data_IF_348599408907
#
_entry.id   IF_348599408907
#
_cell.length_a   1.000
_cell.length_b   1.000
_cell.length_c   1.000
_cell.angle_alpha   90.00
_cell.angle_beta   90.00
_cell.angle_gamma   90.00
#
_symmetry.space_group_name_H-M   'P 1'
#
loop_
_entity.id
_entity.type
_entity.pdbx_description
1 polymer ?
#
# COMPACT_ATOMS: atom_id res chain seq x y z
N UNK A 1 12.26 12.93 3.83
CA UNK A 1 11.26 13.06 4.83
C UNK A 1 10.20 11.17 5.04
N UNK A 2 9.53 11.16 4.08
CA UNK A 2 8.81 10.11 3.82
C UNK A 2 9.55 9.27 4.29
N UNK A 3 10.70 9.04 3.91
CA UNK A 3 11.78 7.51 4.55
C UNK A 3 12.06 7.37 5.85
N UNK A 4 12.10 8.49 6.48
CA UNK A 4 12.27 8.80 7.76
C UNK A 4 11.13 8.59 9.22
N UNK A 5 9.76 8.70 8.22
CA UNK A 5 8.85 8.41 8.92
C UNK A 5 7.91 7.24 8.71
N UNK A 6 9.03 6.75 7.09
CA UNK A 6 8.55 4.86 7.20
C UNK A 6 9.23 4.18 8.20
N UNK A 7 10.54 4.36 8.66
CA UNK A 7 11.15 3.79 9.58
C UNK A 7 10.62 4.13 11.02
N UNK A 8 9.94 5.44 11.22
CA UNK A 8 8.95 5.62 12.69
C UNK A 8 7.95 4.39 12.90
N UNK A 9 7.17 3.87 11.33
CA UNK A 9 6.33 2.75 11.52
C UNK A 9 6.58 1.70 11.67
N UNK A 10 8.28 1.08 11.84
CA UNK A 10 8.37 -0.49 11.88
C UNK A 10 8.08 -0.54 13.12
N UNK A 11 7.64 -1.78 13.03
CA UNK A 11 6.90 -2.42 14.62
C UNK A 11 8.15 -2.60 15.73
N UNK A 12 9.40 -2.84 15.40
CA UNK A 12 10.25 -2.71 16.44
C UNK A 12 10.71 -1.20 16.99
N UNK A 13 10.13 -0.07 16.42
CA UNK A 13 10.82 0.92 16.67
C UNK A 13 9.52 1.66 17.24
N UNK A 14 8.34 1.03 16.84
CA UNK A 14 6.81 1.06 17.89
C UNK A 14 6.80 0.68 18.86
N UNK A 15 7.55 -0.47 18.88
CA UNK A 15 7.52 -1.31 20.20
C UNK A 15 8.67 -0.55 21.22
N UNK A 16 9.88 -0.20 20.79
CA UNK A 16 10.76 0.61 22.00
C UNK A 16 9.89 1.70 22.46
N UNK A 17 9.67 2.35 21.06
CA UNK A 17 8.80 3.99 22.02
C UNK A 17 7.85 3.44 22.97
N UNK A 18 6.84 2.43 22.49
CA UNK A 18 5.93 2.22 23.85
C UNK A 18 6.11 1.76 25.10
N UNK A 19 7.34 0.61 25.12
CA UNK A 19 8.42 0.31 26.30
C UNK A 19 8.81 1.54 27.24
N UNK A 20 9.63 3.14 26.36
CA UNK A 20 10.16 4.31 26.92
C UNK A 20 8.36 5.06 27.34
N UNK A 21 7.84 5.08 26.97
CA UNK A 21 6.55 5.65 27.20
C UNK A 21 5.82 5.13 28.47
N UNK A 22 5.73 3.69 28.65
CA UNK A 22 5.32 3.17 29.35
C UNK A 22 6.02 3.37 30.97
N UNK A 23 7.39 3.51 30.89
CA UNK A 23 8.44 3.51 31.66
C UNK A 23 8.23 4.73 32.17
N UNK A 24 8.73 6.25 31.54
CA UNK A 24 7.79 7.03 31.86
C UNK A 24 6.60 7.86 32.13
N UNK A 25 5.90 6.82 32.46
CA UNK A 25 4.52 7.34 32.52
C UNK A 25 4.18 6.61 33.92
N UNK A 26 5.25 6.02 34.52
CA UNK A 26 5.34 5.66 36.14
C UNK A 26 5.63 7.13 36.79
N UNK A 27 7.28 7.83 36.35
CA UNK A 27 7.07 9.02 36.98
C UNK A 27 6.00 10.40 36.63
N UNK A 28 5.61 10.69 35.68
CA UNK A 28 4.47 10.93 35.15
C UNK A 28 3.26 10.97 36.43
N UNK A 29 2.53 10.05 36.20
CA UNK A 29 2.19 9.63 36.64
C UNK A 29 2.02 10.13 38.74
N UNK A 30 3.21 9.73 39.05
CA UNK A 30 3.57 10.30 40.79
C UNK A 30 3.66 11.09 40.72
N UNK A 31 3.89 12.18 40.10
CA UNK A 31 4.22 13.72 39.51
C UNK A 31 2.48 14.41 39.31
N UNK A 32 2.02 13.73 38.49
CA UNK A 32 0.25 14.21 38.17
C UNK A 32 -0.17 13.96 39.88
N UNK A 33 -0.34 12.89 40.45
CA UNK A 33 -1.05 12.50 41.86
C UNK A 33 -0.66 13.37 42.92
N UNK A 34 1.03 13.85 42.88
CA UNK A 34 1.33 14.81 43.77
C UNK A 34 0.86 16.46 43.59
N UNK A 35 0.34 16.98 42.46
CA UNK A 35 0.03 17.86 41.76
C UNK A 35 -1.50 18.03 42.43
N UNK A 36 -1.74 16.85 41.98
CA UNK A 36 -3.40 16.64 42.09
C UNK A 36 -3.52 16.97 44.16
N UNK A 37 -2.85 15.90 44.58
CA UNK A 37 -3.30 16.00 46.00
C UNK A 37 -2.76 17.68 46.28
N UNK A 38 -1.57 18.27 46.14
CA UNK A 38 -1.90 19.77 46.52
C UNK A 38 -2.51 20.39 46.08
N UNK A 39 -3.12 20.32 44.89
CA UNK A 39 -4.51 21.38 44.47
C UNK A 39 -5.51 20.35 45.42
N UNK A 40 -6.04 19.54 45.62
CA UNK A 40 -6.90 19.36 46.80
C UNK A 40 -7.01 19.83 47.84
N UNK A 41 -5.79 20.01 48.73
CA UNK A 41 -5.07 20.40 50.21
C UNK A 41 -5.55 22.35 50.08
N UNK A 42 -4.99 22.66 49.03
CA UNK A 42 -5.52 23.69 48.70
C UNK A 42 -6.59 24.55 48.72
N UNK A 43 -7.56 23.59 47.68
CA UNK A 43 -8.87 24.05 47.90
C UNK A 43 -10.08 23.95 48.84
N UNK A 44 -9.38 22.69 49.81
CA UNK A 44 -9.51 22.46 51.33
C UNK A 44 -9.49 23.38 52.25
N UNK A 45 -8.38 24.00 52.22
CA UNK A 45 -7.80 25.32 53.06
C UNK A 45 -8.53 26.50 52.81
N UNK A 46 -8.84 26.57 51.26
CA UNK A 46 -9.35 27.92 50.92
C UNK A 46 -10.96 27.92 51.39
N UNK A 47 -11.65 26.75 50.99
CA UNK A 47 -13.07 26.34 51.83
C UNK A 47 -12.95 27.07 53.81
N UNK A 48 -12.25 26.31 53.82
CA UNK A 48 -11.93 26.67 55.56
C UNK A 48 -11.76 28.10 55.58
N UNK A 49 -11.82 28.80 55.04
CA UNK A 49 -11.19 30.68 55.07
C UNK A 49 -9.76 30.91 55.32
N UNK A 50 -8.91 29.55 55.69
CA UNK A 50 -7.08 29.88 55.51
C UNK A 50 -7.17 30.80 54.60
N UNK A 51 -6.60 32.11 54.68
CA UNK A 51 -5.95 33.25 53.57
C UNK A 51 -4.05 32.52 53.29
N UNK A 52 -3.82 31.64 53.79
CA UNK A 52 -2.29 31.07 53.57
C UNK A 52 -2.63 29.73 52.99
N UNK A 53 -3.64 29.48 52.04
CA UNK A 53 -3.56 27.78 51.40
C UNK A 53 -3.01 27.77 50.44
N UNK A 54 -2.40 29.16 49.71
CA UNK A 54 -1.24 28.74 48.62
C UNK A 54 0.33 28.75 49.33
N UNK A 55 0.59 28.88 50.05
CA UNK A 55 1.72 28.50 50.70
C UNK A 55 1.63 27.21 51.56
N UNK A 56 0.81 26.78 51.18
CA UNK A 56 0.99 25.09 50.86
C UNK A 56 0.93 24.32 49.76
N UNK A 57 1.16 25.06 48.84
CA UNK A 57 1.15 24.44 47.59
C UNK A 57 2.53 24.18 47.12
N UNK A 58 3.50 22.77 47.44
CA UNK A 58 4.71 22.37 47.17
C UNK A 58 4.49 21.44 46.43
N UNK A 59 5.80 21.57 45.20
CA UNK A 59 5.39 20.50 44.22
C UNK A 59 6.95 20.73 43.97
N UNK A 60 8.07 19.68 44.51
CA UNK A 60 9.24 19.19 44.21
C UNK A 60 9.40 17.48 43.54
N UNK A 61 11.00 17.63 42.82
CA UNK A 61 10.93 16.77 41.83
C UNK A 61 11.43 15.38 42.21
N UNK A 62 11.47 15.06 43.87
CA UNK A 62 11.01 14.26 44.45
C UNK A 62 9.92 13.47 44.88
N UNK A 63 9.12 14.42 44.46
CA UNK A 63 7.29 13.41 44.27
C UNK A 63 7.18 12.60 43.44
N UNK A 64 8.32 12.69 42.03
CA UNK A 64 8.35 11.93 40.69
C UNK A 64 8.74 10.94 40.86
N UNK A 65 9.12 10.40 42.42
CA UNK A 65 9.89 9.19 42.74
C UNK A 65 8.95 8.74 43.74
N UNK A 66 8.02 9.39 44.59
CA UNK A 66 7.23 8.41 45.69
C UNK A 66 5.98 8.19 44.94
N UNK A 67 5.93 6.97 45.41
CA UNK A 67 5.08 5.63 45.17
C UNK A 67 3.97 5.48 46.19
N UNK A 68 2.17 5.84 46.30
CA UNK A 68 1.77 5.71 47.16
C UNK A 68 0.82 4.69 47.01
N UNK A 69 1.44 3.57 47.80
CA UNK A 69 0.62 2.32 47.51
C UNK A 69 -0.77 2.42 47.97
N UNK A 70 -1.14 3.19 48.81
CA UNK A 70 -2.77 3.59 49.13
C UNK A 70 -3.63 3.97 47.99
N UNK A 71 -3.20 4.10 47.24
CA UNK A 71 -4.22 5.32 45.98
C UNK A 71 -3.85 4.47 45.01
N UNK A 72 -3.67 3.02 44.84
CA UNK A 72 -3.13 2.35 43.75
C UNK A 72 -4.46 2.06 42.34
N UNK A 73 -5.44 2.85 42.65
CA UNK A 73 -6.50 2.79 41.81
C UNK A 73 -6.06 3.89 40.51
N UNK A 74 -5.73 4.96 41.18
CA UNK A 74 -4.63 6.18 40.42
C UNK A 74 -4.48 5.70 39.42
N UNK A 75 -2.98 4.94 40.10
CA UNK A 75 -2.13 4.21 39.30
C UNK A 75 -2.69 3.45 38.05
N UNK A 76 -3.74 2.78 38.35
CA UNK A 76 -4.37 1.97 36.98
C UNK A 76 -4.91 2.15 35.66
N UNK A 77 -5.99 3.27 36.63
CA UNK A 77 -6.64 4.40 35.45
C UNK A 77 -5.53 4.77 34.85
N UNK A 78 -4.57 5.62 35.33
CA UNK A 78 -3.41 6.08 34.46
C UNK A 78 -2.31 5.05 33.38
N UNK A 79 -2.59 3.95 33.78
CA UNK A 79 -1.95 3.01 32.62
C UNK A 79 -2.91 2.58 32.02
N UNK A 80 -3.94 1.86 31.96
CA UNK A 80 -4.74 2.23 31.41
C UNK A 80 -5.23 3.35 30.11
N UNK A 81 -5.12 4.62 30.72
CA UNK A 81 -5.46 5.99 29.53
C UNK A 81 -4.15 5.48 28.97
N UNK A 82 -3.02 5.35 29.36
CA UNK A 82 -1.69 5.27 28.32
C UNK A 82 -1.78 3.96 27.23
N UNK A 83 -2.24 2.90 27.96
CA UNK A 83 -1.69 2.11 26.95
C UNK A 83 -3.60 2.43 25.72
N UNK A 84 -4.59 3.08 26.44
CA UNK A 84 -5.66 3.58 25.05
C UNK A 84 -4.92 4.38 24.25
N UNK A 85 -4.04 5.08 24.76
CA UNK A 85 -3.73 6.31 24.01
C UNK A 85 -2.60 5.49 22.63
N UNK A 86 -1.51 4.30 23.44
CA UNK A 86 -0.60 3.96 22.81
C UNK A 86 -0.94 3.02 21.66
N UNK A 87 -2.71 2.75 21.44
CA UNK A 87 -3.51 1.68 20.94
C UNK A 87 -3.94 2.29 19.43
N UNK A 88 -4.19 3.41 20.07
CA UNK A 88 -5.03 3.99 19.29
C UNK A 88 -3.65 5.33 18.24
N UNK A 89 -2.38 5.34 18.63
CA UNK A 89 -1.21 5.31 18.26
C UNK A 89 -0.73 4.72 17.50
N UNK A 90 -0.08 3.37 17.60
CA UNK A 90 -0.28 1.80 16.85
C UNK A 90 -1.07 2.06 15.60
N UNK A 91 -1.94 2.02 15.79
CA UNK A 91 -3.24 2.12 14.73
C UNK A 91 -3.01 3.04 13.61
N UNK A 92 -2.69 4.37 14.30
CA UNK A 92 -3.05 5.72 13.32
C UNK A 92 -1.37 5.65 12.39
N UNK A 93 -0.05 5.32 13.43
CA UNK A 93 1.26 4.74 12.45
C UNK A 93 1.25 3.93 11.40
N UNK A 94 0.41 2.78 11.70
CA UNK A 94 -0.25 1.76 10.99
C UNK A 94 -0.61 2.01 9.41
N UNK A 95 -2.00 3.00 10.27
CA UNK A 95 -2.85 2.92 9.18
C UNK A 95 -2.42 3.99 7.90
N UNK A 96 -1.81 4.88 8.43
CA UNK A 96 -1.35 6.46 7.69
C UNK A 96 0.25 5.58 6.84
N UNK A 97 1.22 5.06 7.38
CA UNK A 97 2.32 5.22 7.05
C UNK A 97 3.08 3.17 6.75
N UNK A 98 2.02 2.39 7.50
CA UNK A 98 2.62 1.15 6.95
C UNK A 98 1.92 1.13 5.51
N UNK A 99 3.32 0.80 4.77
CA UNK A 99 3.04 0.78 3.41
C UNK A 99 1.90 -0.14 2.72
N UNK A 100 0.68 0.34 2.35
CA UNK A 100 -0.57 -0.05 1.49
C UNK A 100 0.05 -0.14 0.08
N UNK A 101 1.37 0.01 -0.37
CA UNK A 101 1.87 0.36 -1.60
C UNK A 101 2.87 -0.31 -1.73
N UNK A 102 2.99 -1.63 -1.86
CA UNK A 102 3.95 -2.27 -3.09
C UNK A 102 2.77 -2.45 -4.33
N UNK A 103 3.40 -1.44 -4.96
CA UNK A 103 2.81 -1.21 -6.37
C UNK A 103 1.56 -0.71 -6.31
N UNK A 104 0.99 0.32 -6.14
CA UNK A 104 0.16 1.74 -6.17
C UNK A 104 0.52 2.38 -7.11
N UNK A 105 2.01 2.51 -7.78
CA UNK A 105 2.34 3.28 -8.90
C UNK A 105 2.87 2.48 -9.79
N UNK A 106 2.18 1.28 -9.83
CA UNK A 106 2.67 0.51 -11.03
C UNK A 106 4.07 -0.47 -11.05
N UNK A 107 4.44 -1.33 -11.05
CA UNK A 107 5.58 -2.00 -11.12
C UNK A 107 6.02 -2.31 -12.34
N UNK A 108 5.00 -1.75 -13.67
CA UNK A 108 5.53 -2.45 -14.61
C UNK A 108 6.44 -1.87 -15.55
N UNK A 109 7.59 -2.36 -15.94
CA UNK A 109 8.71 -2.23 -16.47
C UNK A 109 8.77 -2.63 -18.13
N UNK A 110 9.00 -2.49 -18.85
CA UNK A 110 8.83 -2.64 -20.24
C UNK A 110 10.13 -4.23 -20.02
N UNK A 111 9.09 -5.30 -20.54
CA UNK A 111 9.92 -6.33 -20.15
C UNK A 111 11.06 -6.81 -21.74
N UNK A 112 12.10 -7.31 -21.42
CA UNK A 112 12.80 -7.57 -22.20
C UNK A 112 12.81 -8.61 -23.26
N UNK A 113 12.74 -8.21 -24.60
CA UNK A 113 12.26 -9.48 -26.10
C UNK A 113 12.38 -10.60 -25.67
N UNK A 114 13.60 -11.52 -24.88
CA UNK A 114 13.85 -12.61 -24.60
C UNK A 114 13.03 -13.06 -23.61
N UNK A 115 12.44 -12.51 -22.73
CA UNK A 115 11.95 -12.78 -21.77
C UNK A 115 10.46 -13.28 -22.28
N UNK A 116 9.51 -12.20 -23.05
CA UNK A 116 8.13 -12.50 -23.74
C UNK A 116 8.43 -13.30 -24.45
N UNK A 117 9.91 -13.91 -25.33
CA UNK A 117 9.50 -15.00 -26.29
C UNK A 117 9.70 -16.41 -25.57
N UNK A 118 9.57 -16.76 -24.14
CA UNK A 118 9.63 -18.05 -23.16
C UNK A 118 7.96 -17.42 -22.67
N UNK A 119 7.42 -16.26 -22.07
CA UNK A 119 5.74 -16.32 -22.30
C UNK A 119 4.74 -16.88 -22.96
N UNK A 120 5.45 -16.14 -24.29
CA UNK A 120 4.29 -16.37 -25.57
C UNK A 120 4.82 -17.52 -26.28
N UNK A 121 3.69 -17.68 -27.70
CA UNK A 121 3.78 -18.47 -28.57
C UNK A 121 4.30 -17.53 -29.53
N UNK A 122 5.73 -18.30 -30.22
CA UNK A 122 6.46 -17.72 -31.55
C UNK A 122 6.17 -18.58 -32.40
N UNK A 123 5.48 -17.40 -33.54
CA UNK A 123 4.83 -17.82 -34.81
C UNK A 123 5.78 -16.95 -35.92
N UNK A 124 6.01 -17.25 -36.77
CA UNK A 124 6.23 -16.87 -38.01
C UNK A 124 5.18 -15.55 -38.66
N UNK A 125 5.60 -14.83 -38.82
CA UNK A 125 5.13 -13.82 -40.17
C UNK A 125 5.13 -14.02 -41.30
N UNK A 126 4.44 -15.38 -41.57
CA UNK A 126 4.46 -15.21 -43.15
C UNK A 126 3.20 -16.24 -43.03
N UNK A 127 2.66 -15.92 -44.50
CA UNK A 127 1.35 -16.99 -45.04
C UNK A 127 1.60 -18.29 -44.88
N UNK A 128 2.12 -19.11 -43.75
CA UNK A 128 1.82 -20.85 -43.87
C UNK A 128 1.42 -20.66 -42.96
N UNK A 129 0.57 -21.86 -42.61
CA UNK A 129 -0.45 -22.22 -41.43
C UNK A 129 1.02 -22.47 -40.27
N UNK A 130 0.85 -22.67 -38.80
CA UNK A 130 1.60 -23.12 -38.08
C UNK A 130 0.63 -23.80 -37.12
N UNK A 131 1.59 -24.54 -36.24
CA UNK A 131 0.60 -25.85 -35.25
C UNK A 131 0.85 -24.77 -33.69
N UNK A 132 -0.87 -25.74 -33.53
CA UNK A 132 -1.65 -25.44 -32.58
C UNK A 132 -2.22 -24.51 -32.00
N UNK A 133 -3.00 -24.07 -31.27
CA UNK A 133 -3.60 -22.57 -31.04
C UNK A 133 -3.70 -21.05 -31.43
N UNK A 134 -4.44 -20.87 -31.77
CA UNK A 134 -4.72 -18.89 -32.71
C UNK A 134 -4.71 -18.22 -31.22
N UNK A 135 -4.24 -16.77 -31.23
CA UNK A 135 -4.59 -16.13 -29.64
C UNK A 135 -4.36 -14.44 -30.26
N UNK A 136 -3.84 -13.90 -29.50
CA UNK A 136 -4.04 -12.06 -30.13
C UNK A 136 -2.34 -11.89 -30.30
N UNK A 137 -2.62 -11.40 -30.69
CA UNK A 137 -0.57 -10.92 -30.99
C UNK A 137 -0.24 -9.40 -29.94
N UNK A 138 0.49 -9.66 -29.14
CA UNK A 138 1.23 -9.12 -28.11
C UNK A 138 2.56 -8.12 -28.50
N UNK A 139 3.39 -9.13 -29.38
CA UNK A 139 4.44 -8.37 -30.06
C UNK A 139 4.78 -9.00 -30.89
N UNK A 140 5.78 -8.17 -32.23
CA UNK A 140 6.24 -8.93 -32.77
C UNK A 140 7.84 -8.30 -32.75
N UNK A 141 8.87 -9.36 -33.26
CA UNK A 141 10.68 -9.35 -33.18
C UNK A 141 10.79 -9.31 -34.43
N UNK A 142 11.53 -8.63 -34.86
CA UNK A 142 12.31 -8.94 -36.37
C UNK A 142 13.23 -9.27 -35.55
N UNK A 143 13.64 -10.25 -36.97
CA UNK A 143 14.94 -11.51 -36.87
C UNK A 143 15.55 -11.58 -38.40
N UNK A 144 16.33 -10.09 -38.81
CA UNK A 144 16.56 -10.00 -40.07
C UNK A 144 15.42 -9.73 -40.56
N UNK A 145 15.50 -10.59 -41.91
CA UNK A 145 14.20 -10.06 -43.00
C UNK A 145 12.99 -10.97 -42.27
N UNK A 146 12.79 -11.55 -41.45
CA UNK A 146 11.48 -12.01 -40.88
C UNK A 146 11.07 -11.42 -39.55
N UNK A 147 9.56 -11.32 -39.39
CA UNK A 147 9.25 -10.91 -38.21
C UNK A 147 8.89 -12.43 -37.59
N UNK A 148 8.74 -12.14 -36.09
CA UNK A 148 8.46 -13.08 -35.66
C UNK A 148 7.36 -12.81 -34.70
N UNK A 149 5.66 -13.52 -34.26
CA UNK A 149 5.00 -12.75 -33.96
C UNK A 149 5.21 -13.85 -32.44
N UNK A 150 4.57 -12.77 -31.17
CA UNK A 150 4.62 -13.58 -29.89
C UNK A 150 2.92 -13.37 -29.55
N UNK A 151 2.42 -14.55 -29.81
CA UNK A 151 1.12 -14.70 -28.83
C UNK A 151 0.56 -14.99 -27.69
N UNK A 152 -0.52 -14.64 -27.28
CA UNK A 152 -1.58 -15.25 -26.35
C UNK A 152 -2.21 -15.99 -26.80
N UNK A 153 -1.90 -17.05 -26.02
CA UNK A 153 -3.42 -18.12 -26.75
C UNK A 153 -4.69 -18.12 -25.24
N UNK A 154 -3.92 -17.52 -24.62
CA UNK A 154 -5.08 -17.27 -23.01
C UNK A 154 -6.60 -16.96 -23.70
N UNK A 155 -7.24 -17.39 -22.84
CA UNK A 155 -8.54 -16.66 -22.98
C UNK A 155 -8.69 -15.55 -22.75
N UNK A 156 -8.29 -14.31 -23.10
CA UNK A 156 -7.58 -13.07 -22.49
C UNK A 156 -8.49 -11.92 -23.62
N UNK A 157 -9.15 -10.87 -23.04
CA UNK A 157 -9.79 -9.56 -23.66
C UNK A 157 -8.76 -8.91 -23.56
N UNK A 158 -8.42 -8.31 -25.35
CA UNK A 158 -7.45 -7.25 -25.38
C UNK A 158 -8.67 -6.26 -26.13
N UNK A 159 -8.04 -4.85 -25.42
CA UNK A 159 -8.63 -3.68 -26.27
C UNK A 159 -7.08 -2.88 -26.96
N UNK A 160 -7.40 -2.29 -28.03
CA UNK A 160 -6.62 -1.75 -28.75
C UNK A 160 -6.88 -0.39 -29.25
N UNK A 161 -6.48 0.23 -28.56
CA UNK A 161 -6.40 1.98 -28.39
C UNK A 161 -6.06 2.80 -29.04
N UNK A 162 -6.24 3.78 -30.18
CA UNK A 162 -5.51 4.66 -30.85
C UNK A 162 -6.20 5.54 -31.38
N UNK A 163 -5.70 6.82 -31.76
CA UNK A 163 -6.58 8.09 -32.33
C UNK A 163 -6.90 7.42 -34.00
N UNK A 164 -8.02 8.13 -34.89
CA UNK A 164 -8.34 7.95 -36.20
C UNK A 164 -6.93 7.94 -36.81
N UNK A 165 -6.32 7.40 -37.90
CA UNK A 165 -5.59 6.97 -38.79
C UNK A 165 -4.48 6.74 -38.37
N UNK A 166 -4.54 5.97 -36.65
CA UNK A 166 -2.92 5.56 -35.93
C UNK A 166 -2.53 4.37 -36.72
N UNK A 167 -3.58 3.39 -37.58
CA UNK A 167 -3.24 2.14 -38.08
C UNK A 167 -3.97 1.38 -37.42
N UNK A 168 -4.71 1.26 -36.67
CA UNK A 168 -5.27 -0.28 -35.70
C UNK A 168 -5.52 -1.19 -36.50
N UNK A 169 -6.27 -0.73 -37.99
CA UNK A 169 -7.07 -1.60 -38.62
C UNK A 169 -5.41 -2.45 -39.50
N UNK A 170 -4.66 -1.98 -40.16
CA UNK A 170 -3.62 -2.26 -40.75
C UNK A 170 -2.57 -2.86 -40.14
N UNK A 171 -2.09 -2.07 -38.71
CA UNK A 171 -1.05 -2.91 -37.96
C UNK A 171 -1.57 -3.71 -36.64
N UNK A 172 -2.94 -4.14 -36.44
CA UNK A 172 -3.11 -4.84 -35.51
C UNK A 172 -4.19 -5.81 -36.06
N UNK A 173 -5.20 -5.22 -36.38
CA UNK A 173 -6.75 -6.00 -36.90
C UNK A 173 -6.05 -7.05 -37.90
N UNK A 174 -5.53 -6.97 -39.20
CA UNK A 174 -5.35 -7.58 -40.34
C UNK A 174 -4.39 -8.98 -39.88
N UNK A 175 -3.52 -7.95 -39.10
CA UNK A 175 -2.39 -9.54 -38.73
C UNK A 175 -3.09 -10.28 -37.64
N UNK A 176 -4.36 -9.77 -37.11
CA UNK A 176 -4.72 -10.69 -35.73
C UNK A 176 -5.94 -11.56 -36.31
N UNK A 177 -6.52 -11.45 -37.26
CA UNK A 177 -7.36 -12.13 -38.26
C UNK A 177 -6.45 -12.97 -39.60
N UNK A 178 -5.55 -12.89 -39.68
CA UNK A 178 -4.59 -13.65 -40.91
C UNK A 178 -3.51 -14.81 -39.44
N UNK A 179 -3.52 -14.23 -38.35
CA UNK A 179 -2.58 -15.50 -37.40
C UNK A 179 -3.53 -16.71 -36.90
N UNK A 180 -4.93 -15.65 -36.88
CA UNK A 180 -5.74 -16.70 -36.17
C UNK A 180 -6.45 -17.69 -37.69
N UNK A 181 -6.88 -17.24 -38.68
CA UNK A 181 -6.90 -18.29 -39.69
C UNK A 181 -6.16 -19.17 -40.36
N UNK A 182 -4.72 -18.83 -40.24
CA UNK A 182 -3.27 -19.58 -40.25
C UNK A 182 -3.26 -20.90 -38.91
N UNK A 183 -4.08 -20.60 -37.91
CA UNK A 183 -3.66 -22.02 -36.92
C UNK A 183 -3.97 -23.07 -37.47
N UNK A 184 -3.26 -23.59 -36.74
CA UNK A 184 -3.90 -25.54 -37.33
C UNK A 184 -4.94 -25.83 -36.43
N UNK A 185 -5.18 -25.28 -34.97
CA UNK A 185 -6.74 -25.29 -33.95
C UNK A 185 -7.12 -24.04 -34.02
N UNK A 186 -8.63 -23.37 -35.72
CA UNK A 186 -8.78 -22.51 -35.44
C UNK A 186 -10.02 -21.72 -34.74
N UNK A 187 -9.99 -20.77 -34.55
CA UNK A 187 -11.18 -20.44 -33.12
C UNK A 187 -11.84 -19.75 -34.13
N UNK A 188 -13.03 -19.93 -33.99
CA UNK A 188 -14.23 -19.27 -34.25
C UNK A 188 -14.17 -17.43 -33.88
N UNK A 189 -14.11 -16.88 -35.13
CA UNK A 189 -14.79 -15.43 -35.36
C UNK A 189 -15.80 -14.53 -36.07
N UNK A 190 -15.93 -13.58 -34.98
CA UNK A 190 -17.05 -12.74 -35.47
C UNK A 190 -16.73 -11.28 -35.65
N UNK A 191 -16.47 -10.89 -36.73
CA UNK A 191 -15.90 -9.43 -36.61
C UNK A 191 -17.13 -8.53 -37.52
N UNK A 192 -16.88 -7.51 -36.64
CA UNK A 192 -17.77 -6.12 -36.93
C UNK A 192 -16.96 -5.60 -38.18
N UNK A 193 -17.63 -5.46 -38.74
CA UNK A 193 -16.87 -4.36 -39.82
C UNK A 193 -17.73 -3.28 -40.59
N UNK A 194 -17.94 -2.02 -39.69
CA UNK A 194 -19.13 -1.28 -40.27
C UNK A 194 -18.23 -0.74 -41.50
N UNK A 195 -17.00 -0.87 -41.45
CA UNK A 195 -16.81 -0.33 -42.91
C UNK A 195 -16.04 -0.74 -44.27
N UNK A 196 -16.21 -2.55 -44.35
CA UNK A 196 -16.35 -3.25 -45.19
C UNK A 196 -14.99 -3.77 -45.47
N UNK A 197 -13.85 -2.59 -44.46
CA UNK A 197 -12.53 -3.33 -44.80
C UNK A 197 -11.82 -4.77 -44.37
N UNK A 198 -11.91 -5.32 -43.19
CA UNK A 198 -11.56 -6.58 -42.86
C UNK A 198 -12.17 -7.36 -43.79
N UNK A 199 -13.69 -7.78 -44.22
CA UNK A 199 -13.97 -8.72 -45.13
C UNK A 199 -13.68 -8.58 -46.86
N UNK A 200 -12.44 -7.61 -46.97
CA UNK A 200 -12.48 -7.63 -48.16
C UNK A 200 -10.50 -7.26 -48.92
N UNK A 201 -9.63 -8.08 -47.76
CA UNK A 201 -8.39 -8.33 -47.85
C UNK A 201 -8.63 -9.79 -47.47
#
# INVERSE_FOLDING_TARGET
MKQSINKLAETKILMFISILVLFLNFYFANFLLAFLQNILVVFKEFAHQNMQAMDLFHLSWEDCFNFQRDIMTFYIGAYALTLFGLLKFWYSMKTNYATMNENQHGSAEFEEPKELVKQYKVVPGSDKEYKGGSGVIVSALQKGKKYLLMLDTGPVHTAVIGISRSGKGERYVFPTVDVISRAEEKDSMIVNDPKGGATRS
#
